data_IF_181631339317
#
_entry.id   IF_181631339317
#
_cell.length_a   1.000
_cell.length_b   1.000
_cell.length_c   1.000
_cell.angle_alpha   90.00
_cell.angle_beta   90.00
_cell.angle_gamma   90.00
#
_symmetry.space_group_name_H-M   'P 1'
#
loop_
_entity.id
_entity.type
_entity.pdbx_description
1 polymer ?
#
# COMPACT_ATOMS: atom_id res chain seq x y z
N UNK A 1 -13.78 -7.60 -3.30
CA UNK A 1 -12.59 -7.34 -3.18
C UNK A 1 -12.10 -5.66 -3.09
N UNK A 2 -11.69 -4.64 -2.40
CA UNK A 2 -11.50 -3.70 -2.00
C UNK A 2 -10.75 -2.84 -3.50
N UNK A 3 -11.13 -2.40 -4.76
CA UNK A 3 -10.26 -1.88 -5.74
C UNK A 3 -9.45 -0.63 -4.77
N UNK A 4 -8.18 -0.98 -4.97
CA UNK A 4 -7.77 0.85 -4.86
C UNK A 4 -8.08 1.69 -5.71
N UNK A 5 -8.25 3.20 -5.19
CA UNK A 5 -8.56 4.18 -5.59
C UNK A 5 -7.09 4.29 -7.10
N UNK A 6 -5.85 3.61 -6.77
CA UNK A 6 -5.23 4.05 -7.61
C UNK A 6 -5.57 3.50 -9.40
N UNK A 7 -6.97 3.39 -9.59
CA UNK A 7 -7.00 2.82 -10.73
C UNK A 7 -6.51 3.55 -12.47
N UNK A 8 -5.34 4.65 -12.39
CA UNK A 8 -5.67 4.73 -13.75
C UNK A 8 -3.91 4.67 -14.10
N UNK A 9 -2.92 4.33 -13.28
CA UNK A 9 -1.41 4.03 -13.83
C UNK A 9 -1.35 2.82 -14.55
N UNK A 10 -1.85 1.52 -14.24
CA UNK A 10 -1.38 0.39 -14.69
C UNK A 10 -1.81 -0.15 -16.10
N UNK A 11 -2.86 0.30 -15.96
CA UNK A 11 -3.53 -0.21 -17.44
C UNK A 11 -3.48 0.43 -18.43
N UNK A 12 -2.83 2.22 -18.35
CA UNK A 12 -2.37 2.90 -19.13
C UNK A 12 -0.89 2.45 -19.57
N UNK A 13 -0.69 1.83 -18.97
CA UNK A 13 1.05 1.50 -19.31
C UNK A 13 1.43 -0.29 -19.24
N UNK A 14 0.14 -0.89 -19.44
CA UNK A 14 0.21 -2.55 -19.37
C UNK A 14 0.45 -2.92 -21.12
N UNK A 15 1.84 -3.96 -21.37
CA UNK A 15 2.03 -3.82 -22.69
C UNK A 15 0.70 -4.59 -23.50
N UNK A 16 0.49 -4.21 -24.64
CA UNK A 16 -0.33 -4.68 -25.60
C UNK A 16 -0.97 -6.19 -25.79
N UNK A 17 -0.01 -7.08 -24.96
CA UNK A 17 -0.12 -8.42 -25.15
C UNK A 17 -0.79 -8.30 -24.21
N UNK A 18 -0.90 -8.10 -22.92
CA UNK A 18 -1.53 -8.22 -21.49
C UNK A 18 -2.99 -8.15 -21.34
N UNK A 19 -4.35 -9.01 -21.27
CA UNK A 19 -5.23 -8.10 -21.82
C UNK A 19 -6.29 -7.77 -20.67
N UNK A 20 -5.51 -8.82 -19.63
CA UNK A 20 -6.06 -8.37 -18.25
C UNK A 20 -5.08 -8.01 -16.66
N UNK A 21 -4.88 -6.58 -16.19
CA UNK A 21 -4.08 -6.82 -15.39
C UNK A 21 -4.81 -5.77 -14.02
N UNK A 22 -4.49 -6.57 -12.79
CA UNK A 22 -5.15 -6.03 -12.07
C UNK A 22 -4.14 -5.96 -10.98
N UNK A 23 -4.02 -5.24 -10.11
CA UNK A 23 -2.96 -4.38 -8.73
C UNK A 23 -4.31 -4.49 -7.51
N UNK A 24 -4.24 -5.07 -6.69
CA UNK A 24 -4.62 -4.88 -4.96
C UNK A 24 -4.09 -4.92 -3.61
N UNK A 25 -4.36 -4.47 -2.91
CA UNK A 25 -3.81 -4.29 -1.61
C UNK A 25 -4.32 -5.56 -0.99
N UNK A 26 -3.32 -6.05 -0.55
CA UNK A 26 -3.47 -7.19 0.71
C UNK A 26 -4.06 -6.45 2.17
N UNK A 27 -5.32 -7.45 2.97
CA UNK A 27 -5.20 -6.67 4.58
C UNK A 27 -5.90 -7.91 5.09
N UNK A 28 -5.25 -7.95 6.26
CA UNK A 28 -6.11 -9.31 7.34
C UNK A 28 -7.26 -9.26 7.59
N UNK A 29 -7.82 -10.57 7.46
CA UNK A 29 -9.55 -10.49 7.61
C UNK A 29 -9.81 -9.64 8.61
N UNK A 30 -11.30 -9.44 8.53
CA UNK A 30 -11.83 -8.07 9.07
C UNK A 30 -11.51 -6.82 8.91
N UNK A 31 -10.37 -5.94 8.37
CA UNK A 31 -10.38 -5.10 8.12
C UNK A 31 -11.37 -4.47 7.48
N UNK A 32 -11.65 -5.12 6.28
CA UNK A 32 -12.85 -4.41 5.39
C UNK A 32 -14.05 -4.25 6.20
N UNK A 33 -14.49 -5.03 7.28
CA UNK A 33 -15.42 -4.97 8.49
C UNK A 33 -15.48 -3.73 9.24
N UNK A 34 -14.27 -3.70 9.47
CA UNK A 34 -13.61 -2.72 10.50
C UNK A 34 -14.38 -1.11 9.64
N UNK A 35 -13.65 -1.06 8.47
CA UNK A 35 -13.57 0.03 7.71
C UNK A 35 -14.66 0.55 7.67
N UNK A 36 -15.94 -0.57 6.72
CA UNK A 36 -17.03 -0.44 6.75
C UNK A 36 -17.92 0.39 7.79
N UNK A 37 -17.37 -0.61 8.81
CA UNK A 37 -18.21 0.10 10.16
C UNK A 37 -18.03 1.79 10.57
N UNK A 38 -16.86 2.22 10.72
CA UNK A 38 -16.16 3.07 10.57
C UNK A 38 -16.79 4.99 9.47
N UNK A 39 -16.94 3.50 8.26
CA UNK A 39 -17.79 4.66 7.19
C UNK A 39 -19.77 4.42 7.55
N UNK A 40 -20.11 3.64 7.85
CA UNK A 40 -21.16 3.60 8.25
C UNK A 40 -21.52 4.37 9.20
N UNK A 41 -20.92 4.63 10.26
CA UNK A 41 -20.71 5.15 11.53
C UNK A 41 -20.37 7.01 10.97
N UNK A 42 -20.47 7.12 9.94
CA UNK A 42 -19.94 8.51 9.19
C UNK A 42 -18.18 8.84 9.99
N UNK A 43 -17.77 8.43 10.75
CA UNK A 43 -16.13 8.48 10.87
C UNK A 43 -14.88 8.83 10.06
N UNK A 44 -15.15 8.44 8.67
CA UNK A 44 -14.99 8.80 7.79
C UNK A 44 -15.03 9.83 7.11
N UNK A 45 -15.92 10.60 7.58
CA UNK A 45 -16.61 11.69 6.77
C UNK A 45 -15.64 13.08 6.61
N UNK A 46 -15.66 13.64 5.74
CA UNK A 46 -15.24 15.27 5.69
C UNK A 46 -15.89 16.43 6.33
N UNK A 47 -17.21 15.56 6.97
CA UNK A 47 -17.71 16.39 7.59
C UNK A 47 -17.15 17.51 8.60
N UNK A 48 -17.72 18.53 8.87
CA UNK A 48 -17.09 19.49 10.27
C UNK A 48 -18.00 19.62 10.92
N UNK A 49 -17.91 19.24 12.19
CA UNK A 49 -18.11 18.87 13.78
C UNK A 49 -17.65 20.10 14.62
N UNK A 50 -18.62 20.64 15.55
CA UNK A 50 -18.56 21.97 16.50
C UNK A 50 -18.87 21.47 18.13
N UNK A 51 -17.62 21.19 18.51
CA UNK A 51 -17.48 21.13 19.93
C UNK A 51 -17.08 22.21 20.86
N UNK A 52 -17.90 22.98 22.06
CA UNK A 52 -17.77 24.10 22.10
C UNK A 52 -17.08 24.76 21.65
N UNK A 53 -16.46 25.61 21.61
CA UNK A 53 -15.51 26.38 20.70
C UNK A 53 -14.80 25.88 19.36
N UNK A 54 -14.29 24.52 19.58
CA UNK A 54 -13.97 24.11 18.27
C UNK A 54 -14.34 23.65 17.83
N UNK A 55 -13.96 23.72 15.88
CA UNK A 55 -14.67 23.08 14.97
C UNK A 55 -13.38 22.36 14.51
N UNK A 56 -13.79 20.92 14.14
CA UNK A 56 -13.40 19.75 13.33
C UNK A 56 -13.61 19.15 12.84
N UNK A 57 -13.01 18.31 11.46
CA UNK A 57 -13.16 17.36 10.90
C UNK A 57 -13.49 16.60 10.97
N UNK A 58 -14.61 15.57 10.97
CA UNK A 58 -14.82 13.88 11.76
C UNK A 58 -13.47 13.06 11.37
N UNK A 59 -13.10 12.91 9.98
CA UNK A 59 -11.49 12.07 9.60
C UNK A 59 -10.89 12.29 10.30
N UNK A 60 -10.45 13.92 11.09
CA UNK A 60 -9.10 14.19 11.17
C UNK A 60 -9.20 13.68 12.40
N UNK A 61 -10.58 13.84 13.19
CA UNK A 61 -10.67 13.67 14.76
C UNK A 61 -10.44 12.05 14.70
N UNK A 62 -10.76 11.15 13.95
CA UNK A 62 -11.17 9.88 14.02
C UNK A 62 -9.68 9.48 13.66
N UNK A 63 -8.55 9.88 13.04
CA UNK A 63 -7.22 9.38 12.16
C UNK A 63 -6.40 9.70 13.68
N UNK A 64 -6.54 11.07 13.96
CA UNK A 64 -5.76 10.81 15.50
C UNK A 64 -6.33 9.90 16.68
N UNK A 65 -7.64 9.84 16.70
CA UNK A 65 -7.54 8.24 17.56
C UNK A 65 -6.97 7.39 17.25
N UNK A 66 -7.29 6.86 16.19
CA UNK A 66 -6.93 5.34 15.74
C UNK A 66 -4.73 5.22 15.78
N UNK A 67 -4.54 6.33 15.63
CA UNK A 67 -3.08 6.66 15.14
C UNK A 67 -2.42 6.84 16.57
N UNK A 68 -3.29 7.33 17.37
CA UNK A 68 -2.68 7.23 19.17
C UNK A 68 -2.82 5.66 19.84
N UNK A 69 -3.47 5.04 19.15
CA UNK A 69 -3.72 3.59 19.69
C UNK A 69 -2.78 2.53 18.71
N UNK A 70 -1.10 2.61 18.97
CA UNK A 70 -0.15 1.51 18.84
C UNK A 70 -0.99 0.66 18.54
N UNK A 71 -1.03 -0.31 17.62
CA UNK A 71 -0.98 -2.14 17.73
C UNK A 71 0.60 -2.16 18.41
N UNK A 72 0.66 -3.40 19.42
CA UNK A 72 1.53 -4.00 19.79
C UNK A 72 2.85 -3.85 19.14
N UNK A 73 3.64 -3.60 19.21
CA UNK A 73 5.62 -3.00 18.72
C UNK A 73 5.85 -4.26 18.27
N UNK A 74 5.26 -5.41 17.09
CA UNK A 74 5.16 -6.80 16.91
C UNK A 74 6.20 -6.44 15.68
N UNK A 75 6.08 -5.13 15.10
CA UNK A 75 6.56 -4.68 13.79
C UNK A 75 5.42 -4.88 12.76
N UNK A 76 6.16 -4.47 11.51
CA UNK A 76 5.27 -4.33 10.45
C UNK A 76 6.12 -6.02 9.64
N UNK A 77 5.26 -6.42 8.13
CA UNK A 77 5.80 -6.74 7.59
C UNK A 77 5.09 -6.23 5.83
N UNK A 78 5.81 -6.43 5.27
CA UNK A 78 5.33 -6.16 3.40
C UNK A 78 5.05 -8.03 3.21
N UNK A 79 4.01 -8.09 1.95
CA UNK A 79 3.61 -9.00 1.45
C UNK A 79 3.13 -8.34 0.02
N UNK A 80 4.05 -9.30 -1.03
CA UNK A 80 3.77 -9.04 -2.34
C UNK A 80 3.10 -10.57 -2.84
N UNK A 81 2.41 -10.54 -3.51
CA UNK A 81 1.61 -11.60 -4.01
C UNK A 81 1.08 -11.58 -5.74
N UNK A 82 1.90 -12.20 -6.26
CA UNK A 82 2.05 -11.94 -7.47
C UNK A 82 1.55 -13.01 -8.47
N UNK A 83 0.25 -13.13 -9.52
CA UNK A 83 -0.13 -14.26 -9.86
C UNK A 83 0.25 -14.17 -11.41
N UNK A 84 0.53 -14.75 -12.58
CA UNK A 84 0.87 -14.74 -14.02
C UNK A 84 0.40 -15.63 -14.39
N UNK A 85 -0.90 -15.58 -15.56
CA UNK A 85 -1.56 -16.79 -16.43
C UNK A 85 -0.70 -16.42 -17.91
N UNK A 86 -0.41 -17.18 -18.62
CA UNK A 86 0.13 -17.30 -19.68
C UNK A 86 -0.93 -17.78 -20.79
N UNK A 87 -0.66 -17.14 -21.94
CA UNK A 87 -1.58 -17.74 -23.26
C UNK A 87 -2.27 -18.92 -22.88
N UNK A 88 -1.36 -19.95 -22.61
CA UNK A 88 -2.11 -21.17 -22.57
C UNK A 88 -2.85 -21.69 -21.46
N UNK A 89 -3.25 -20.89 -20.34
CA UNK A 89 -3.63 -20.76 -19.45
C UNK A 89 -3.01 -21.71 -18.15
N UNK A 90 -1.85 -21.33 -18.13
CA UNK A 90 -0.73 -21.85 -17.27
C UNK A 90 -0.50 -20.68 -16.00
N UNK A 91 -0.94 -20.99 -14.32
CA UNK A 91 -0.29 -20.14 -13.44
C UNK A 91 0.72 -20.04 -13.17
N UNK A 92 1.63 -19.16 -12.55
CA UNK A 92 3.13 -18.82 -12.53
C UNK A 92 2.41 -18.06 -11.04
N UNK A 93 2.85 -18.29 -9.82
CA UNK A 93 2.52 -17.58 -8.60
C UNK A 93 3.60 -17.40 -7.71
N UNK A 94 3.96 -15.95 -7.39
CA UNK A 94 5.24 -15.67 -6.51
C UNK A 94 4.56 -14.53 -5.77
N UNK A 95 4.90 -15.43 -3.90
CA UNK A 95 4.79 -14.90 -3.00
C UNK A 95 5.94 -14.30 -2.45
N UNK A 96 6.33 -12.67 -2.07
CA UNK A 96 7.52 -12.41 -0.91
C UNK A 96 6.53 -11.90 -0.08
N UNK A 97 7.49 -12.40 1.00
CA UNK A 97 7.26 -11.71 2.66
C UNK A 97 9.12 -11.25 3.23
N UNK A 98 8.66 -10.03 3.23
CA UNK A 98 9.72 -9.20 3.44
C UNK A 98 9.50 -8.95 5.32
N UNK A 99 10.07 -9.59 5.95
CA UNK A 99 10.11 -9.24 7.51
C UNK A 99 11.52 -8.45 7.76
N UNK A 100 12.05 -7.30 8.25
CA UNK A 100 13.35 -6.75 8.22
C UNK A 100 13.79 -6.89 9.58
N UNK A 101 14.92 -7.49 9.83
CA UNK A 101 15.45 -7.72 11.78
C UNK A 101 15.72 -5.97 11.85
N UNK A 102 16.38 -5.01 11.09
CA UNK A 102 16.32 -3.56 11.08
C UNK A 102 15.17 -2.94 12.02
N UNK A 103 14.17 -3.87 12.35
CA UNK A 103 12.81 -3.28 12.73
C UNK A 103 13.26 -3.19 14.44
N UNK A 104 14.15 -4.00 14.90
CA UNK A 104 15.31 -3.74 16.51
C UNK A 104 15.56 -2.57 16.79
N UNK A 105 16.12 -1.84 15.36
CA UNK A 105 16.47 -0.93 15.69
C UNK A 105 15.92 0.57 14.93
N UNK A 106 14.21 0.01 14.98
CA UNK A 106 13.54 1.26 14.46
C UNK A 106 13.30 1.61 12.87
N UNK A 107 14.03 0.34 12.24
CA UNK A 107 13.52 1.12 10.86
C UNK A 107 12.23 -0.12 10.28
N UNK A 108 11.30 -0.12 9.75
CA UNK A 108 10.36 -0.50 9.22
C UNK A 108 10.76 -1.47 7.88
N UNK A 109 9.73 -2.70 7.75
CA UNK A 109 10.04 -3.56 6.31
C UNK A 109 9.29 -3.00 5.69
N UNK A 110 8.59 -1.80 5.39
CA UNK A 110 7.98 -1.00 4.93
C UNK A 110 9.17 0.35 4.59
N UNK A 111 9.80 0.77 5.35
CA UNK A 111 10.70 1.41 5.04
C UNK A 111 11.94 1.19 4.30
N UNK A 112 12.20 0.08 4.35
CA UNK A 112 13.16 -1.14 4.08
C UNK A 112 12.63 -1.28 2.41
N UNK A 113 11.52 -2.08 2.65
CA UNK A 113 10.91 -2.57 1.05
C UNK A 113 10.73 -0.86 0.05
N UNK A 114 10.82 0.46 0.51
CA UNK A 114 10.92 1.57 -0.24
C UNK A 114 12.29 2.42 -0.18
N UNK A 115 12.86 2.36 0.45
CA UNK A 115 13.95 3.06 0.95
C UNK A 115 15.12 2.24 -0.36
N UNK A 116 14.96 1.13 0.13
CA UNK A 116 16.36 0.15 -0.68
C UNK A 116 15.75 0.19 -2.31
N UNK A 117 14.66 -0.23 -2.78
CA UNK A 117 14.92 0.11 -4.48
C UNK A 117 14.94 1.54 -5.04
N UNK A 118 14.45 2.68 -4.17
CA UNK A 118 14.93 3.86 -4.66
C UNK A 118 16.37 4.12 -4.53
N UNK A 119 17.16 3.76 -3.67
CA UNK A 119 18.50 3.80 -3.76
C UNK A 119 19.26 3.80 -4.86
N UNK A 120 18.83 2.20 -4.99
CA UNK A 120 19.56 1.43 -5.82
C UNK A 120 18.80 1.89 -7.23
N UNK A 121 17.84 2.54 -7.63
CA UNK A 121 17.93 3.17 -8.79
C UNK A 121 18.63 4.52 -9.08
N UNK A 122 18.69 5.19 -7.82
CA UNK A 122 19.58 6.31 -8.08
C UNK A 122 21.27 5.90 -8.47
N UNK A 123 21.65 5.06 -7.48
CA UNK A 123 23.03 4.67 -7.73
C UNK A 123 22.83 4.05 -9.23
N UNK A 124 22.18 3.19 -9.97
CA UNK A 124 21.70 2.60 -11.30
C UNK A 124 21.92 3.82 -12.35
N UNK A 125 21.32 4.71 -11.92
CA UNK A 125 21.19 6.41 -12.70
C UNK A 125 22.41 7.04 -12.45
N UNK A 126 22.95 7.10 -11.32
CA UNK A 126 24.22 7.93 -11.49
C UNK A 126 25.66 7.15 -11.92
N UNK A 127 25.52 5.68 -11.66
CA UNK A 127 26.67 5.36 -12.79
C UNK A 127 26.24 4.74 -14.19
N UNK A 128 25.15 5.44 -14.60
CA UNK A 128 24.74 5.38 -15.81
C UNK A 128 25.04 3.67 -16.36
N UNK A 129 24.57 3.21 -15.44
CA UNK A 129 24.00 1.67 -15.38
C UNK A 129 22.58 0.69 -16.28
N UNK A 130 21.97 2.09 -16.36
CA UNK A 130 20.50 2.70 -16.57
C UNK A 130 20.77 2.18 -18.67
N UNK A 131 20.46 1.40 -19.18
CA UNK A 131 20.69 1.05 -20.82
C UNK A 131 19.08 1.08 -21.41
N UNK A 132 18.48 2.31 -22.46
CA UNK A 132 17.46 2.43 -22.72
C UNK A 132 16.47 4.08 -22.33
N UNK A 133 15.90 4.57 -23.07
CA UNK A 133 14.88 5.61 -22.82
C UNK A 133 14.24 5.61 -21.21
N UNK A 134 14.89 6.72 -20.31
CA UNK A 134 14.07 6.47 -19.03
C UNK A 134 12.97 8.04 -19.44
N UNK A 135 11.72 7.28 -20.11
CA UNK A 135 10.69 7.91 -20.30
C UNK A 135 9.42 8.32 -19.39
#
# INVERSE_FOLDING_TARGET
>A
AYDDAMVSSTAAGAHPSIPTLRQLTVRWPGFADGVRMLHRLGLLSDEEIEIGSARLQVKEVTEALLSRRRPNDDGDQVVLDIAIEDRQGRVGRWTCILRSELQERGISSMAIATAVPVAAAVECVTRQQLRGPIH
#
